data_IF_938389438501
#
_entry.id   IF_938389438501
#
_cell.length_a   1.000
_cell.length_b   1.000
_cell.length_c   1.000
_cell.angle_alpha   90.00
_cell.angle_beta   90.00
_cell.angle_gamma   90.00
#
_symmetry.space_group_name_H-M   'P 1'
#
loop_
_entity.id
_entity.type
_entity.pdbx_description
1 polymer ?
#
# COMPACT_ATOMS: atom_id res chain seq x y z
N UNK A 1 21.93 42.78 21.50
CA UNK A 1 20.62 41.72 21.82
C UNK A 1 20.52 41.16 20.19
N UNK A 2 20.67 40.35 19.67
CA UNK A 2 20.45 39.82 18.48
C UNK A 2 18.98 39.26 18.23
N UNK A 3 18.19 39.64 17.21
CA UNK A 3 16.61 39.28 17.33
C UNK A 3 16.91 38.26 16.44
N UNK A 4 16.48 36.77 16.45
CA UNK A 4 16.40 35.53 16.00
C UNK A 4 15.16 36.20 14.84
N UNK A 5 15.28 36.48 13.35
CA UNK A 5 14.58 37.05 12.62
C UNK A 5 14.18 35.32 11.85
N UNK A 6 12.80 34.37 12.07
CA UNK A 6 12.19 33.46 11.92
C UNK A 6 12.52 34.31 9.85
N UNK A 7 13.00 33.45 9.27
CA UNK A 7 12.71 33.47 7.86
C UNK A 7 11.96 32.10 7.55
N UNK A 8 10.81 32.13 7.36
CA UNK A 8 9.69 31.22 7.06
C UNK A 8 9.93 31.84 5.76
N UNK A 9 10.48 30.64 4.75
CA UNK A 9 10.26 30.60 3.44
C UNK A 9 9.30 29.58 2.93
N UNK A 10 8.29 30.56 2.54
CA UNK A 10 7.49 29.77 1.75
C UNK A 10 8.13 28.93 0.61
N UNK A 11 7.94 27.52 0.53
CA UNK A 11 8.78 26.24 -0.02
C UNK A 11 7.71 26.42 -1.19
N UNK A 12 7.18 27.59 -2.23
CA UNK A 12 7.09 27.44 -3.38
C UNK A 12 7.77 25.65 -4.07
N UNK A 13 6.67 24.76 -4.14
CA UNK A 13 7.01 23.72 -4.90
C UNK A 13 6.75 24.06 -6.39
N UNK A 14 7.88 24.30 -6.93
CA UNK A 14 8.05 24.22 -8.56
C UNK A 14 7.71 22.71 -8.88
N UNK A 15 6.22 22.98 -9.57
CA UNK A 15 5.74 21.98 -10.35
C UNK A 15 6.38 21.36 -11.43
N UNK A 16 7.24 20.50 -11.55
CA UNK A 16 7.82 19.83 -12.85
C UNK A 16 6.21 19.79 -13.31
N UNK A 17 6.58 20.03 -14.80
CA UNK A 17 5.25 19.70 -15.74
C UNK A 17 5.18 18.28 -15.99
N UNK A 18 4.81 17.44 -15.42
CA UNK A 18 4.93 16.07 -16.10
C UNK A 18 4.06 15.47 -16.85
N UNK A 19 4.26 15.42 -18.50
CA UNK A 19 4.06 15.64 -19.56
C UNK A 19 3.50 14.03 -19.92
N UNK A 20 3.37 12.90 -18.91
CA UNK A 20 3.07 11.36 -19.29
C UNK A 20 1.59 11.29 -19.26
N UNK A 21 1.36 11.13 -20.73
CA UNK A 21 -0.40 10.69 -20.59
C UNK A 21 -0.40 9.03 -19.95
N UNK A 22 -1.24 8.69 -19.39
CA UNK A 22 -1.84 7.83 -18.62
C UNK A 22 -2.00 6.66 -20.00
N UNK A 23 -2.56 6.90 -20.77
CA UNK A 23 -2.59 5.80 -21.65
C UNK A 23 -3.23 4.68 -21.82
N UNK A 24 -4.26 4.69 -20.65
CA UNK A 24 -4.89 3.81 -20.42
C UNK A 24 -6.16 2.96 -21.98
N UNK A 25 -6.08 1.86 -21.69
CA UNK A 25 -6.98 1.06 -22.63
C UNK A 25 -7.85 0.10 -21.91
N UNK A 26 -8.97 0.78 -21.95
CA UNK A 26 -9.99 -0.48 -21.60
C UNK A 26 -10.42 -1.74 -22.32
N UNK A 27 -9.80 -2.99 -21.67
CA UNK A 27 -9.68 -4.30 -22.29
C UNK A 27 -10.59 -5.56 -21.78
N UNK A 28 -11.29 -4.70 -20.37
CA UNK A 28 -12.83 -6.31 -20.27
C UNK A 28 -12.93 -5.38 -19.25
N UNK A 29 -14.44 -5.72 -18.84
CA UNK A 29 -14.98 -4.85 -17.29
C UNK A 29 -16.47 -4.40 -17.98
N UNK A 30 -17.27 -3.77 -16.82
CA UNK A 30 -18.61 -3.55 -17.44
C UNK A 30 -18.67 -2.13 -17.94
N UNK A 31 -17.29 -1.24 -16.79
CA UNK A 31 -17.08 0.29 -17.30
C UNK A 31 -18.34 1.11 -16.48
N UNK A 32 -19.13 0.48 -15.50
CA UNK A 32 -20.41 1.03 -15.32
C UNK A 32 -19.89 2.11 -14.57
N UNK A 33 -20.76 3.40 -14.64
CA UNK A 33 -20.68 4.31 -13.35
C UNK A 33 -20.87 4.06 -11.86
N UNK A 34 -19.81 4.30 -11.18
CA UNK A 34 -19.75 4.29 -9.47
C UNK A 34 -20.88 4.84 -9.07
N UNK A 35 -22.19 3.78 -8.37
CA UNK A 35 -22.97 4.47 -7.14
C UNK A 35 -22.51 4.80 -5.85
N UNK A 36 -23.31 5.76 -5.43
CA UNK A 36 -22.85 6.16 -3.86
C UNK A 36 -22.49 5.38 -3.04
N UNK A 37 -23.20 4.23 -2.99
CA UNK A 37 -22.38 3.03 -2.12
C UNK A 37 -21.43 2.31 -2.41
N UNK A 38 -20.84 2.53 -3.74
CA UNK A 38 -19.42 2.07 -4.12
C UNK A 38 -18.71 1.83 -3.58
N UNK A 39 -17.62 1.13 -2.92
CA UNK A 39 -16.02 1.22 -2.41
C UNK A 39 -15.25 0.48 -3.25
N UNK A 40 -15.20 1.50 -4.04
CA UNK A 40 -13.75 1.22 -5.65
C UNK A 40 -12.48 0.58 -4.75
N UNK A 41 -11.72 -0.23 -5.16
CA UNK A 41 -10.13 -0.44 -5.09
C UNK A 41 -9.76 0.00 -6.59
N UNK A 42 -8.45 0.24 -6.35
CA UNK A 42 -7.49 0.62 -7.60
C UNK A 42 -6.24 -0.06 -6.97
N UNK A 43 -5.89 -0.89 -8.03
CA UNK A 43 -5.01 -1.63 -8.41
C UNK A 43 -4.06 -1.47 -9.38
N UNK A 44 -2.88 -1.90 -9.59
CA UNK A 44 -1.62 -2.06 -10.63
C UNK A 44 -0.87 -3.16 -10.56
N UNK A 45 -0.86 -3.81 -11.92
CA UNK A 45 -0.44 -5.13 -11.25
C UNK A 45 0.16 -5.76 -12.84
N UNK A 46 1.69 -6.48 -12.98
CA UNK A 46 2.43 -7.13 -13.45
C UNK A 46 2.37 -8.56 -12.65
N UNK A 47 2.32 -9.58 -13.33
CA UNK A 47 2.40 -11.18 -12.92
C UNK A 47 2.00 -11.01 -11.55
N UNK A 48 0.61 -11.54 -11.59
CA UNK A 48 0.21 -11.72 -9.85
C UNK A 48 -0.50 -12.73 -10.06
N UNK A 49 -1.19 -14.09 -11.09
CA UNK A 49 -1.07 -14.56 -10.76
C UNK A 49 -1.54 -15.52 -10.22
N UNK A 50 -0.36 -15.93 -9.46
CA UNK A 50 0.50 -16.42 -7.94
C UNK A 50 -0.99 -16.29 -6.81
N UNK A 51 -1.45 -14.97 -6.84
CA UNK A 51 -2.23 -15.07 -5.61
C UNK A 51 -3.67 -13.47 -6.22
N UNK A 52 -3.77 -13.52 -7.50
CA UNK A 52 -4.80 -12.36 -7.55
C UNK A 52 -6.18 -13.00 -7.48
N UNK A 53 -6.62 -14.34 -7.53
CA UNK A 53 -7.90 -14.75 -6.82
C UNK A 53 -8.03 -14.34 -5.73
N UNK A 54 -7.37 -15.03 -4.90
CA UNK A 54 -7.38 -14.78 -3.24
C UNK A 54 -7.46 -13.22 -2.75
N UNK A 55 -6.45 -11.90 -3.57
CA UNK A 55 -6.83 -10.80 -3.65
C UNK A 55 -8.12 -10.16 -3.88
N UNK A 56 -8.91 -10.95 -4.82
CA UNK A 56 -9.98 -10.55 -5.13
C UNK A 56 -11.20 -10.90 -3.95
N UNK A 57 -11.02 -12.21 -3.72
CA UNK A 57 -11.84 -12.65 -2.84
C UNK A 57 -12.16 -11.90 -1.39
N UNK A 58 -10.21 -11.13 -1.05
CA UNK A 58 -10.02 -10.59 0.19
C UNK A 58 -10.95 -9.46 0.41
N UNK A 59 -10.98 -8.80 -0.21
CA UNK A 59 -11.59 -7.21 -0.72
C UNK A 59 -13.11 -7.38 -1.28
N UNK A 60 -13.38 -7.91 -1.71
CA UNK A 60 -14.74 -8.44 -1.76
C UNK A 60 -15.32 -8.61 -0.42
N UNK A 61 -14.90 -9.68 0.65
CA UNK A 61 -15.12 -9.88 2.42
C UNK A 61 -15.02 -9.08 2.99
N UNK A 62 -14.07 -7.88 2.50
CA UNK A 62 -13.91 -6.59 2.91
C UNK A 62 -15.16 -5.71 2.60
N UNK A 63 -15.85 -5.63 1.57
CA UNK A 63 -16.83 -5.08 0.94
C UNK A 63 -16.33 -3.73 0.06
N UNK A 64 -15.48 -4.42 -1.02
CA UNK A 64 -15.03 -3.83 -2.02
C UNK A 64 -15.87 -4.21 -2.81
N UNK A 65 -16.90 -2.93 -3.52
CA UNK A 65 -17.60 -3.38 -5.10
C UNK A 65 -17.36 -3.52 -6.30
N UNK A 66 -16.25 -2.63 -6.49
CA UNK A 66 -15.09 -2.21 -7.73
C UNK A 66 -14.22 -2.38 -7.81
N UNK A 67 -13.59 -3.21 -8.68
CA UNK A 67 -12.08 -3.31 -8.66
C UNK A 67 -12.22 -2.70 -10.20
N UNK A 68 -10.64 -1.56 -10.02
CA UNK A 68 -10.34 -0.96 -11.32
C UNK A 68 -8.93 -1.30 -11.44
N UNK A 69 -8.80 -1.82 -11.93
CA UNK A 69 -7.24 -2.60 -12.19
C UNK A 69 -6.68 -2.31 -13.83
N UNK A 70 -5.09 -2.11 -13.92
CA UNK A 70 -4.60 -1.94 -14.49
C UNK A 70 -3.14 -2.87 -14.83
N UNK A 71 -3.65 -3.80 -15.78
CA UNK A 71 -2.37 -4.67 -15.60
C UNK A 71 -1.09 -4.11 -16.72
N UNK A 72 -0.29 -4.39 -16.23
CA UNK A 72 1.45 -3.22 -17.13
C UNK A 72 1.20 -4.96 -18.05
N UNK A 73 0.50 -5.70 -18.46
CA UNK A 73 0.80 -6.59 -19.72
C UNK A 73 1.26 -8.14 -19.34
N UNK A 74 0.67 -8.29 -18.37
CA UNK A 74 1.10 -9.89 -17.40
C UNK A 74 1.32 -10.92 -18.47
N UNK A 75 2.15 -11.61 -18.76
CA UNK A 75 2.54 -12.84 -19.41
C UNK A 75 2.18 -14.11 -18.52
N UNK A 76 1.32 -14.34 -17.52
CA UNK A 76 1.27 -15.52 -16.06
C UNK A 76 -0.23 -16.12 -16.10
N UNK A 77 -0.95 -15.25 -16.94
CA UNK A 77 -2.82 -15.27 -16.46
C UNK A 77 -3.25 -14.28 -15.63
N UNK A 78 -2.36 -13.84 -15.67
CA UNK A 78 -3.06 -12.74 -14.30
C UNK A 78 -4.21 -11.98 -15.33
N UNK A 79 -4.17 -11.27 -16.55
CA UNK A 79 -5.51 -10.76 -17.08
C UNK A 79 -6.41 -11.71 -17.42
N UNK A 80 -6.57 -12.69 -18.06
CA UNK A 80 -7.37 -13.96 -17.90
C UNK A 80 -8.32 -14.19 -16.62
N UNK A 81 -7.41 -14.07 -15.56
CA UNK A 81 -7.87 -13.81 -14.11
C UNK A 81 -9.01 -12.82 -14.02
N UNK A 82 -8.39 -11.76 -14.27
CA UNK A 82 -9.18 -10.69 -13.97
C UNK A 82 -10.45 -10.56 -14.83
N UNK A 83 -10.22 -10.55 -16.25
CA UNK A 83 -10.94 -10.72 -17.17
C UNK A 83 -12.15 -11.19 -16.97
N UNK A 84 -12.32 -12.59 -16.09
CA UNK A 84 -13.51 -13.28 -15.75
C UNK A 84 -13.90 -12.91 -14.82
N UNK A 85 -13.80 -11.57 -13.96
CA UNK A 85 -14.61 -11.45 -12.66
C UNK A 85 -15.97 -10.62 -13.01
N UNK A 86 -16.95 -10.50 -13.19
CA UNK A 86 -17.68 -9.25 -13.30
C UNK A 86 -17.56 -8.30 -12.98
N UNK A 87 -17.42 -7.99 -11.40
CA UNK A 87 -16.90 -6.68 -10.73
C UNK A 87 -16.04 -5.90 -10.61
N UNK A 88 -14.51 -6.48 -11.89
CA UNK A 88 -13.64 -5.75 -12.38
C UNK A 88 -14.20 -5.40 -13.61
N UNK A 89 -13.00 -3.97 -13.60
CA UNK A 89 -12.72 -3.23 -14.72
C UNK A 89 -11.21 -3.09 -15.01
N UNK A 90 -10.92 -3.95 -16.17
CA UNK A 90 -9.65 -4.03 -16.67
C UNK A 90 -9.31 -2.92 -17.41
N UNK A 91 -7.58 -2.46 -17.06
CA UNK A 91 -7.46 -1.46 -18.36
C UNK A 91 -5.64 -2.27 -18.73
N UNK A 92 -5.12 -1.60 -19.93
CA UNK A 92 -3.87 -1.81 -20.06
C UNK A 92 -3.29 -0.43 -20.52
N UNK A 93 -2.25 -0.51 -20.57
CA UNK A 93 -1.48 0.89 -21.00
C UNK A 93 -0.27 0.36 -22.40
N UNK A 94 -0.68 1.50 -23.37
CA UNK A 94 0.75 1.55 -24.62
C UNK A 94 2.32 1.82 -23.40
N UNK A 95 2.12 2.86 -22.25
CA UNK A 95 3.50 2.75 -21.90
C UNK A 95 3.63 1.50 -20.56
N UNK A 96 4.93 1.76 -20.17
CA UNK A 96 4.86 1.18 -19.52
C UNK A 96 5.35 1.17 -17.73
N UNK A 97 4.82 0.27 -16.56
CA UNK A 97 5.09 1.48 -15.07
C UNK A 97 5.86 1.91 -14.76
N UNK A 98 7.35 2.16 -15.36
CA UNK A 98 8.39 2.75 -15.24
C UNK A 98 8.02 4.50 -15.57
N UNK A 99 7.32 4.15 -16.80
CA UNK A 99 7.17 5.42 -17.90
C UNK A 99 5.99 5.85 -17.11
N UNK A 100 4.76 5.46 -16.47
CA UNK A 100 3.66 6.09 -15.80
C UNK A 100 4.12 6.38 -14.51
N UNK A 101 5.11 7.16 -14.11
CA UNK A 101 5.52 7.73 -12.81
C UNK A 101 5.27 6.21 -11.93
N UNK A 102 5.85 5.45 -12.11
CA UNK A 102 5.56 4.09 -11.07
C UNK A 102 4.60 3.58 -10.61
N UNK A 103 3.34 3.97 -11.60
CA UNK A 103 2.02 3.80 -12.00
C UNK A 103 1.33 4.95 -11.78
N UNK A 104 1.88 5.77 -10.74
CA UNK A 104 1.11 7.47 -9.87
C UNK A 104 0.27 7.78 -11.42
N UNK A 105 0.53 8.02 -12.53
CA UNK A 105 -0.27 8.68 -13.65
C UNK A 105 -1.44 7.86 -13.79
N UNK A 106 -0.98 6.46 -13.84
CA UNK A 106 -2.43 5.84 -13.86
C UNK A 106 -3.60 5.85 -12.59
N UNK A 107 -3.44 5.45 -11.32
CA UNK A 107 -3.72 5.69 -10.41
C UNK A 107 -4.52 6.77 -10.55
N UNK A 108 -4.17 8.19 -10.89
CA UNK A 108 -4.68 9.34 -10.75
C UNK A 108 -5.50 9.54 -12.03
N UNK A 109 -5.32 9.15 -13.07
CA UNK A 109 -6.12 9.12 -14.11
C UNK A 109 -7.03 8.27 -13.89
N UNK A 110 -7.46 6.85 -13.12
CA UNK A 110 -8.15 5.97 -12.78
C UNK A 110 -9.62 7.25 -12.01
N UNK A 111 -8.84 7.60 -11.45
CA UNK A 111 -9.75 8.57 -10.16
C UNK A 111 -10.32 9.60 -11.01
N UNK A 112 -9.46 10.22 -11.45
CA UNK A 112 -10.57 11.29 -12.72
C UNK A 112 -11.43 10.49 -13.40
N UNK A 113 -11.36 9.11 -13.78
CA UNK A 113 -12.24 8.71 -14.90
C UNK A 113 -13.08 7.93 -13.83
N UNK A 114 -13.36 7.46 -12.62
CA UNK A 114 -14.39 7.04 -12.12
C UNK A 114 -15.16 8.20 -10.73
N UNK A 115 -14.04 9.45 -11.03
CA UNK A 115 -14.82 10.35 -10.27
C UNK A 115 -13.68 10.93 -9.29
N UNK A 116 -14.21 12.14 -8.21
CA UNK A 116 -13.51 12.07 -7.40
C UNK A 116 -14.63 12.14 -6.37
N UNK A 117 -14.36 13.00 -4.98
CA UNK A 117 -15.39 12.95 -3.98
C UNK A 117 -15.95 11.65 -3.35
N UNK A 118 -15.14 10.38 -3.18
CA UNK A 118 -15.33 9.38 -2.79
C UNK A 118 -14.30 8.51 -1.88
N UNK A 119 -14.18 7.42 -1.34
CA UNK A 119 -13.53 6.81 -0.43
C UNK A 119 -12.65 5.72 -1.34
N UNK A 120 -11.69 5.27 -1.90
CA UNK A 120 -10.92 4.14 -2.45
C UNK A 120 -10.24 3.77 -1.99
N UNK A 121 -9.52 2.08 -1.68
CA UNK A 121 -8.78 1.67 -1.73
C UNK A 121 -7.93 1.51 -2.82
N UNK A 122 -6.19 1.69 -2.35
CA UNK A 122 -5.26 1.62 -3.08
C UNK A 122 -4.29 0.72 -2.71
N UNK A 123 -4.30 -0.28 -3.29
CA UNK A 123 -3.21 -1.20 -3.14
C UNK A 123 -2.22 -1.76 -4.05
N UNK A 124 -1.29 -2.63 -3.92
CA UNK A 124 -0.71 -3.66 -4.90
C UNK A 124 -1.38 -4.61 -4.53
N UNK A 125 -1.02 -5.62 -5.55
CA UNK A 125 -1.54 -7.10 -5.54
C UNK A 125 -1.35 -7.73 -4.65
N UNK A 126 -0.22 -7.59 -3.67
CA UNK A 126 0.86 -8.79 -2.67
C UNK A 126 0.00 -7.69 -1.39
N UNK A 127 -0.51 -6.70 -1.15
CA UNK A 127 -1.04 -6.20 -0.33
C UNK A 127 -2.68 -6.80 0.44
N UNK A 128 -2.59 -7.17 1.58
CA UNK A 128 -3.82 -7.19 2.69
C UNK A 128 -4.16 -6.08 3.70
N UNK A 129 -5.02 -5.09 2.89
CA UNK A 129 -5.36 -4.18 4.59
C UNK A 129 -5.97 -4.76 5.60
N UNK A 130 -5.60 -4.26 6.95
CA UNK A 130 -5.97 -4.94 7.77
C UNK A 130 -6.70 -3.03 8.43
N UNK A 131 -7.37 -3.14 9.36
CA UNK A 131 -7.33 -2.15 10.51
C UNK A 131 -8.40 -2.67 11.70
N UNK A 132 -8.19 -1.27 12.75
CA UNK A 132 -8.95 -1.88 14.18
C UNK A 132 -9.78 -2.55 14.12
N UNK A 133 -9.90 -3.46 14.96
CA UNK A 133 -11.54 -4.29 15.44
C UNK A 133 -11.95 -4.75 13.90
N UNK A 134 -11.42 -5.04 13.24
CA UNK A 134 -12.01 -5.49 11.69
C UNK A 134 -12.94 -6.69 11.76
N UNK A 135 -12.78 -7.56 13.15
CA UNK A 135 -13.23 -8.77 13.57
C UNK A 135 -15.03 -8.35 14.18
N UNK A 136 -15.02 -7.32 14.30
CA UNK A 136 -16.35 -6.84 15.34
C UNK A 136 -17.05 -5.82 13.88
N UNK A 137 -16.35 -5.56 12.71
CA UNK A 137 -17.27 -4.25 11.71
C UNK A 137 -16.64 -4.03 10.62
N UNK A 138 -17.20 -3.99 9.74
CA UNK A 138 -17.01 -3.38 8.04
C UNK A 138 -16.06 -2.44 8.00
N UNK A 139 -15.50 -2.26 6.81
CA UNK A 139 -14.93 -1.15 6.03
C UNK A 139 -15.24 -0.01 6.40
N UNK A 140 -17.02 0.09 6.40
CA UNK A 140 -17.68 1.49 6.19
C UNK A 140 -17.93 1.87 7.36
N UNK A 141 -18.22 1.35 8.48
CA UNK A 141 -17.79 1.70 10.07
C UNK A 141 -16.74 2.20 10.44
N UNK A 142 -15.54 1.70 9.58
CA UNK A 142 -14.00 2.10 9.96
C UNK A 142 -13.73 3.27 8.86
N UNK A 143 -14.35 3.91 7.85
CA UNK A 143 -14.45 5.31 7.17
C UNK A 143 -15.46 5.97 7.96
N UNK A 144 -16.27 5.48 8.49
CA UNK A 144 -17.32 6.49 9.38
C UNK A 144 -16.59 6.89 10.86
N UNK A 145 -15.59 6.36 11.48
CA UNK A 145 -14.86 6.82 12.58
C UNK A 145 -13.66 7.35 11.60
N UNK A 146 -13.14 7.18 10.67
CA UNK A 146 -12.22 7.99 10.16
C UNK A 146 -12.54 9.55 9.98
N UNK A 147 -13.94 9.32 9.08
CA UNK A 147 -14.55 10.53 9.18
C UNK A 147 -14.70 11.45 10.44
N UNK A 148 -15.47 10.62 11.43
CA UNK A 148 -15.55 11.76 12.45
C UNK A 148 -14.72 11.87 12.99
N UNK A 149 -13.20 11.54 12.93
CA UNK A 149 -12.07 12.17 13.13
C UNK A 149 -11.33 12.75 12.56
N UNK A 150 -11.88 13.53 11.53
CA UNK A 150 -11.55 14.23 10.65
C UNK A 150 -10.26 13.93 9.73
N UNK A 151 -10.34 12.69 9.71
CA UNK A 151 -9.09 11.52 9.26
C UNK A 151 -9.89 11.39 8.01
N UNK A 152 -9.08 11.53 6.60
CA UNK A 152 -9.15 11.38 5.18
C UNK A 152 -8.42 10.75 4.71
N UNK A 153 -7.19 10.04 5.06
CA UNK A 153 -6.91 8.85 4.71
C UNK A 153 -6.07 7.91 5.98
N UNK A 154 -5.96 6.59 5.59
CA UNK A 154 -5.46 5.58 6.42
C UNK A 154 -3.72 5.93 6.48
N UNK A 155 -2.78 5.75 7.47
CA UNK A 155 -1.64 5.96 7.57
C UNK A 155 -1.38 4.16 7.66
N UNK A 156 -0.93 3.22 7.04
CA UNK A 156 -0.63 2.12 7.08
C UNK A 156 1.17 1.68 7.27
N UNK A 157 1.94 1.18 8.16
CA UNK A 157 3.13 0.31 7.89
C UNK A 157 2.49 -0.56 6.87
N UNK A 158 3.65 -1.18 5.96
CA UNK A 158 3.70 -2.44 5.32
C UNK A 158 4.63 -3.15 6.18
N UNK A 159 3.85 -4.39 6.46
CA UNK A 159 4.59 -5.36 7.33
C UNK A 159 4.89 -6.61 6.59
N UNK A 160 6.24 -6.53 5.77
CA UNK A 160 6.96 -7.78 5.25
C UNK A 160 6.72 -8.86 5.50
N UNK A 161 5.84 -9.96 5.13
CA UNK A 161 5.63 -11.22 5.53
C UNK A 161 6.19 -12.47 4.98
N UNK A 162 6.84 -13.24 5.86
CA UNK A 162 7.40 -14.60 5.70
C UNK A 162 7.42 -16.16 6.05
N UNK A 163 7.62 -16.82 5.89
CA UNK A 163 6.80 -18.27 6.46
C UNK A 163 7.83 -18.67 7.65
N UNK A 164 7.45 -19.38 8.54
CA UNK A 164 7.91 -19.29 9.76
C UNK A 164 9.24 -20.67 9.59
N UNK A 165 9.45 -20.66 8.42
CA UNK A 165 10.68 -21.71 7.94
C UNK A 165 11.27 -21.03 7.00
N UNK A 166 11.78 -21.91 5.77
CA UNK A 166 12.84 -21.65 4.81
C UNK A 166 11.73 -20.79 3.74
N UNK A 167 12.40 -19.80 2.82
CA UNK A 167 11.37 -18.99 1.66
C UNK A 167 10.85 -20.58 1.16
N UNK A 168 11.79 -21.62 0.76
CA UNK A 168 11.42 -22.50 -0.09
C UNK A 168 9.71 -23.42 0.62
N UNK A 169 9.65 -23.57 1.43
CA UNK A 169 8.50 -24.02 2.72
C UNK A 169 7.02 -23.22 2.52
N UNK A 170 7.77 -21.66 2.26
CA UNK A 170 6.27 -21.18 1.55
C UNK A 170 6.08 -20.91 0.92
N UNK A 171 5.51 -22.30 0.29
CA UNK A 171 4.21 -22.85 -0.93
C UNK A 171 3.07 -22.12 -0.47
N UNK A 172 2.65 -21.56 -1.66
CA UNK A 172 1.18 -20.80 -1.49
C UNK A 172 0.85 -21.34 -3.01
N UNK A 173 -0.73 -21.37 -2.99
CA UNK A 173 -1.33 -22.26 -4.27
C UNK A 173 -2.44 -21.10 -4.27
N UNK A 174 -3.17 -20.35 -5.52
CA UNK A 174 -4.41 -19.54 -5.10
C UNK A 174 -5.41 -20.71 -6.17
N UNK A 175 -6.19 -21.02 -4.95
CA UNK A 175 -7.26 -21.85 -5.70
C UNK A 175 -8.00 -20.92 -5.03
N UNK A 176 -8.31 -19.76 -4.44
CA UNK A 176 -9.23 -19.13 -4.05
C UNK A 176 -9.85 -19.39 -2.75
N UNK A 177 -9.13 -20.11 -1.90
CA UNK A 177 -9.77 -21.04 -0.71
C UNK A 177 -8.83 -21.00 0.85
N UNK A 178 -7.72 -19.54 0.33
CA UNK A 178 -6.10 -19.53 1.65
C UNK A 178 -6.22 -18.05 1.46
N UNK A 179 -5.67 -18.09 2.12
CA UNK A 179 -4.97 -16.09 1.87
C UNK A 179 -3.25 -16.53 2.12
N UNK A 180 -2.54 -15.84 1.50
CA UNK A 180 -0.90 -15.80 0.90
C UNK A 180 -0.20 -15.96 2.58
N UNK A 181 -1.07 -14.83 3.34
CA UNK A 181 -0.45 -14.25 4.64
C UNK A 181 -0.55 -15.64 6.03
N UNK A 182 -1.73 -16.61 5.10
CA UNK A 182 -2.13 -18.02 6.06
C UNK A 182 -0.25 -18.70 5.72
N UNK A 183 0.30 -18.75 4.84
CA UNK A 183 1.59 -19.61 4.91
C UNK A 183 2.54 -18.88 4.88
N UNK A 184 2.97 -17.53 4.61
CA UNK A 184 4.22 -16.67 4.97
C UNK A 184 3.03 -15.21 6.18
N UNK A 185 3.10 -16.58 7.22
CA UNK A 185 2.04 -15.91 8.69
C UNK A 185 3.52 -15.64 9.28
N UNK A 186 4.71 -15.05 9.52
CA UNK A 186 5.33 -14.57 10.65
C UNK A 186 6.05 -13.18 9.70
N UNK A 187 6.11 -12.71 10.63
CA UNK A 187 7.16 -10.66 10.54
C UNK A 187 8.03 -10.37 11.51
N UNK A 188 8.45 -9.87 11.35
CA UNK A 188 9.45 -9.08 12.71
C UNK A 188 8.87 -8.15 13.54
N UNK A 189 8.89 -8.33 14.75
CA UNK A 189 8.30 -7.86 15.70
C UNK A 189 8.38 -6.42 16.60
N UNK A 190 9.75 -6.06 16.05
CA UNK A 190 10.70 -5.24 16.46
C UNK A 190 11.68 -4.42 15.19
N UNK A 191 12.80 -3.94 15.59
CA UNK A 191 13.67 -2.85 14.52
C UNK A 191 13.11 -2.09 13.51
N UNK A 192 11.94 -1.34 13.32
CA UNK A 192 11.10 -0.49 13.04
C UNK A 192 11.07 0.98 13.46
N UNK A 193 11.34 1.84 13.01
CA UNK A 193 11.46 3.23 13.05
C UNK A 193 10.74 4.27 12.15
N UNK A 194 10.15 5.12 13.16
CA UNK A 194 9.24 5.93 12.46
C UNK A 194 9.52 7.45 12.70
N UNK A 195 9.78 8.40 11.61
CA UNK A 195 10.20 9.14 11.37
C UNK A 195 9.34 10.02 10.70
N UNK A 196 8.52 11.75 10.83
CA UNK A 196 8.64 12.59 9.90
C UNK A 196 9.11 12.86 8.57
N UNK A 197 8.45 12.84 7.63
CA UNK A 197 9.28 13.22 6.46
C UNK A 197 8.73 14.20 5.58
N UNK A 198 9.01 14.84 4.72
CA UNK A 198 8.62 15.79 3.82
C UNK A 198 7.49 15.20 3.00
N UNK A 199 6.71 14.11 3.17
CA UNK A 199 6.06 13.90 1.95
C UNK A 199 5.14 12.81 3.05
N UNK A 200 5.12 12.77 4.85
CA UNK A 200 4.26 12.47 5.63
C UNK A 200 5.12 11.35 6.56
N UNK A 201 4.46 10.83 7.15
CA UNK A 201 5.44 9.78 8.10
C UNK A 201 5.82 8.67 7.53
N UNK A 202 7.10 8.47 7.97
CA UNK A 202 7.98 7.44 7.02
C UNK A 202 7.95 6.45 8.30
N UNK A 203 7.49 5.31 7.85
CA UNK A 203 8.27 3.74 8.59
C UNK A 203 9.48 3.07 7.95
N UNK A 204 9.98 2.44 8.65
CA UNK A 204 11.26 1.41 7.80
C UNK A 204 11.64 0.52 9.10
N UNK A 205 12.52 -0.31 8.39
CA UNK A 205 12.76 -1.44 9.21
C UNK A 205 12.25 -2.92 8.48
N UNK A 206 12.56 -4.08 9.57
CA UNK A 206 11.84 -4.92 9.44
C UNK A 206 12.96 -6.13 8.35
N UNK A 207 12.11 -7.29 7.99
CA UNK A 207 13.55 -7.92 7.64
C UNK A 207 14.44 -7.24 6.08
N UNK A 208 13.94 -6.72 5.62
CA UNK A 208 14.73 -6.31 4.43
C UNK A 208 16.11 -5.23 5.16
N UNK A 209 15.92 -4.24 6.19
CA UNK A 209 16.96 -3.66 7.20
C UNK A 209 17.53 -4.61 7.69
N UNK A 210 16.96 -5.68 8.13
CA UNK A 210 17.78 -6.13 9.14
C UNK A 210 18.63 -7.57 8.54
N UNK A 211 18.54 -8.01 7.39
CA UNK A 211 19.04 -9.04 6.65
C UNK A 211 20.22 -8.43 5.13
N UNK A 212 19.59 -7.18 5.25
CA UNK A 212 20.16 -7.20 3.22
C UNK A 212 20.47 -5.47 3.47
N UNK A 213 20.18 -4.75 4.76
CA UNK A 213 20.85 -3.35 5.31
C UNK A 213 19.84 -2.21 4.27
N UNK A 214 18.73 -2.77 4.02
CA UNK A 214 18.09 -1.81 3.04
C UNK A 214 17.08 -0.89 4.04
N UNK A 215 17.11 0.38 3.98
CA UNK A 215 16.06 1.04 4.27
C UNK A 215 15.51 1.66 3.39
N UNK A 216 14.00 0.65 3.25
CA UNK A 216 12.88 1.48 2.34
C UNK A 216 11.38 2.09 3.27
N UNK A 217 10.50 2.85 2.74
CA UNK A 217 10.12 3.00 2.94
C UNK A 217 8.86 2.41 2.90
N UNK A 218 8.28 1.68 4.32
CA UNK A 218 7.43 0.89 4.47
C UNK A 218 6.25 1.56 5.26
N UNK A 219 5.76 2.20 4.43
CA UNK A 219 4.11 3.19 5.00
C UNK A 219 3.78 3.58 3.49
N UNK A 220 2.65 3.41 3.29
CA UNK A 220 1.46 3.88 2.60
C UNK A 220 0.23 4.45 3.00
N UNK A 221 -1.18 4.62 2.09
CA UNK A 221 -2.08 5.04 2.13
C UNK A 221 -3.01 4.65 1.40
N UNK A 222 -3.18 3.18 1.67
CA UNK A 222 -4.24 2.09 1.49
C UNK A 222 -5.64 2.60 0.84
N UNK A 223 -6.41 3.38 2.44
CA UNK A 223 -7.19 3.80 2.78
C UNK A 223 -7.90 4.85 2.26
N UNK A 224 -8.23 6.15 1.30
CA UNK A 224 -7.97 7.67 0.85
C UNK A 224 -9.28 7.91 0.59
N UNK A 225 -9.68 9.07 0.72
CA UNK A 225 -10.40 9.89 0.28
C UNK A 225 -9.78 10.99 -0.69
N UNK A 226 -10.58 10.60 -1.96
CA UNK A 226 -10.22 11.35 -3.54
C UNK A 226 -10.71 12.42 -3.73
N UNK A 227 -10.63 13.64 -2.95
CA UNK A 227 -11.06 14.80 -3.41
C UNK A 227 -10.39 15.86 -4.73
N UNK A 228 -10.72 17.00 -5.22
CA UNK A 228 -10.11 17.66 -6.04
C UNK A 228 -8.74 17.91 -5.43
N UNK A 229 -8.61 18.23 -4.58
CA UNK A 229 -6.99 18.15 -3.85
C UNK A 229 -5.93 16.88 -3.81
N UNK A 230 -6.29 16.12 -3.34
CA UNK A 230 -5.76 14.59 -3.70
C UNK A 230 -4.78 14.60 -5.40
N UNK A 231 -3.55 14.18 -5.12
CA UNK A 231 -3.11 14.11 -6.42
C UNK A 231 -1.74 13.18 -6.13
N UNK A 232 -1.71 12.18 -6.75
CA UNK A 232 -0.65 11.39 -6.93
C UNK A 232 0.49 11.40 -7.38
N UNK A 233 0.30 12.15 -8.28
CA UNK A 233 1.32 12.58 -9.32
C UNK A 233 2.52 13.83 -8.97
N UNK A 234 2.06 14.31 -8.24
CA UNK A 234 2.63 15.29 -6.80
C UNK A 234 2.97 14.48 -5.97
N UNK A 235 3.04 13.60 -5.39
CA UNK A 235 3.38 12.72 -4.61
C UNK A 235 3.74 10.95 -5.28
N UNK A 236 3.31 10.45 -4.01
CA UNK A 236 3.73 8.92 -4.07
C UNK A 236 2.82 8.15 -3.40
N UNK A 237 2.21 6.73 -3.39
CA UNK A 237 1.43 5.87 -2.84
C UNK A 237 1.65 5.69 -1.48
N UNK A 238 3.13 6.01 -0.90
CA UNK A 238 3.73 6.45 0.03
C UNK A 238 3.70 7.91 0.84
N UNK A 239 2.87 8.90 -0.04
CA UNK A 239 2.78 9.92 0.25
C UNK A 239 1.69 11.02 -0.57
N UNK A 240 0.56 10.78 -0.89
CA UNK A 240 0.15 11.16 -1.77
C UNK A 240 -0.37 12.82 -1.34
N UNK A 241 -0.40 13.65 -2.40
CA UNK A 241 -0.60 14.78 -2.20
C UNK A 241 -1.89 15.16 -1.69
N UNK A 242 -2.27 16.32 -0.76
CA UNK A 242 -1.48 17.29 -0.37
C UNK A 242 -0.65 16.82 1.04
N UNK A 243 0.41 16.87 1.48
CA UNK A 243 1.26 16.35 2.15
C UNK A 243 0.99 16.07 3.60
N UNK A 244 0.14 17.34 3.91
CA UNK A 244 -0.28 18.25 5.20
C UNK A 244 -1.16 16.96 6.03
N UNK A 245 -1.75 15.94 5.17
CA UNK A 245 -2.89 15.08 5.16
C UNK A 245 -2.13 13.85 5.83
N UNK A 246 -1.17 13.62 5.58
CA UNK A 246 -0.08 12.60 5.77
C UNK A 246 0.70 12.19 7.07
N UNK A 247 0.52 13.35 8.09
CA UNK A 247 0.94 13.22 9.10
C UNK A 247 -0.24 12.74 10.28
N UNK A 248 -0.53 11.24 10.25
CA UNK A 248 -1.44 10.80 11.36
C UNK A 248 -0.62 9.78 12.03
N UNK A 249 -1.00 9.55 12.90
CA UNK A 249 -1.01 8.01 13.92
C UNK A 249 -1.33 6.96 12.83
N UNK A 250 -0.50 5.84 12.36
CA UNK A 250 -1.22 4.84 11.75
C UNK A 250 -2.05 4.06 12.65
N UNK A 251 -3.34 3.67 11.48
CA UNK A 251 -4.60 3.33 11.76
C UNK A 251 -4.93 2.19 11.05
N UNK A 252 -4.44 1.90 10.02
CA UNK A 252 -4.13 0.31 9.83
C UNK A 252 -3.52 -0.19 9.78
N UNK A 253 -2.66 -1.55 8.07
CA UNK A 253 -1.56 -2.36 8.32
C UNK A 253 -2.13 -2.72 6.96
N UNK A 254 -0.70 -3.20 6.63
CA UNK A 254 -0.79 -3.59 5.03
C UNK A 254 0.08 -5.03 5.01
N UNK A 255 -0.40 -6.13 5.50
CA UNK A 255 0.25 -7.82 5.59
C UNK A 255 0.93 -7.78 3.90
N UNK A 256 2.04 -7.33 3.48
CA UNK A 256 2.62 -7.70 2.69
C UNK A 256 3.48 -8.80 2.10
N UNK A 257 2.53 -9.87 1.33
CA UNK A 257 3.23 -11.18 0.85
C UNK A 257 4.25 -10.85 0.21
N UNK A 258 5.43 -10.73 0.67
CA UNK A 258 6.44 -10.63 0.29
C UNK A 258 7.53 -11.53 0.31
N UNK A 259 7.27 -12.21 0.73
CA UNK A 259 9.03 -13.09 1.02
C UNK A 259 7.94 -15.00 1.27
N UNK A 260 8.62 -15.27 0.05
CA UNK A 260 7.82 -16.91 -0.32
C UNK A 260 8.47 -17.63 -0.88
N UNK A 261 7.96 -19.32 -1.10
CA UNK A 261 8.94 -19.96 -2.28
C UNK A 261 8.58 -19.55 -3.58
N UNK A 262 8.49 -18.51 -4.04
CA UNK A 262 8.13 -17.59 -5.28
C UNK A 262 8.92 -16.09 -5.01
N UNK A 263 9.73 -15.68 -4.11
CA UNK A 263 10.40 -14.38 -3.72
C UNK A 263 11.23 -14.39 -4.47
N UNK A 264 12.00 -15.85 -4.54
CA UNK A 264 13.57 -15.22 -4.88
C UNK A 264 13.57 -15.47 -6.71
N UNK A 265 12.92 -15.91 -7.63
CA UNK A 265 12.53 -15.07 -8.81
C UNK A 265 12.00 -14.68 -9.23
N UNK A 266 10.79 -13.99 -8.86
CA UNK A 266 10.86 -12.13 -8.46
C UNK A 266 11.43 -11.45 -8.24
N UNK A 267 12.54 -11.39 -7.28
CA UNK A 267 13.05 -10.78 -6.61
C UNK A 267 14.08 -10.26 -8.47
N UNK A 268 14.72 -11.23 -8.78
CA UNK A 268 15.53 -11.47 -9.86
C UNK A 268 15.02 -10.57 -11.07
N UNK A 269 13.90 -11.14 -11.21
CA UNK A 269 12.74 -10.52 -12.53
C UNK A 269 12.78 -8.60 -11.95
N UNK A 270 12.26 -8.84 -11.07
CA UNK A 270 12.03 -7.60 -10.68
C UNK A 270 13.58 -6.51 -10.54
N UNK A 271 14.56 -7.22 -10.39
CA UNK A 271 15.77 -6.72 -10.51
C UNK A 271 16.38 -6.62 -12.17
N UNK A 272 15.75 -7.58 -12.88
CA UNK A 272 16.23 -7.19 -14.28
C UNK A 272 15.35 -6.38 -15.15
N UNK A 273 14.26 -6.10 -14.67
CA UNK A 273 12.98 -5.21 -15.62
C UNK A 273 13.44 -3.49 -14.69
N UNK A 274 14.52 -3.25 -14.19
CA UNK A 274 14.79 -2.07 -13.79
C UNK A 274 13.03 -0.90 -13.58
N UNK A 275 12.22 -1.58 -13.53
CA UNK A 275 10.81 -1.09 -13.62
C UNK A 275 10.61 0.02 -12.10
N UNK A 276 11.23 -0.23 -11.09
CA UNK A 276 10.79 0.03 -9.61
C UNK A 276 12.15 1.57 -9.22
N UNK A 277 11.63 1.77 -7.94
CA UNK A 277 12.33 3.36 -7.55
C UNK A 277 14.20 2.91 -7.23
N UNK A 278 14.90 4.06 -7.72
CA UNK A 278 16.14 4.05 -8.24
C UNK A 278 16.79 2.88 -9.13
N UNK A 279 15.69 2.68 -10.16
CA UNK A 279 16.20 1.56 -11.52
C UNK A 279 16.69 0.29 -10.31
N UNK A 280 15.40 -0.41 -9.58
CA UNK A 280 14.97 -1.24 -9.14
C UNK A 280 16.78 -1.84 -7.90
N UNK A 281 17.33 -0.51 -7.59
CA UNK A 281 18.73 -0.45 -6.61
C UNK A 281 18.31 -1.64 -5.64
N UNK A 282 17.63 -1.13 -4.55
CA UNK A 282 17.25 -2.21 -3.38
C UNK A 282 16.81 -4.03 -3.78
N UNK A 283 16.49 -4.18 -5.21
CA UNK A 283 16.56 -5.47 -5.44
C UNK A 283 17.51 -6.43 -5.94
N UNK A 284 18.17 -4.92 -6.90
CA UNK A 284 19.55 -5.52 -7.18
C UNK A 284 20.58 -6.04 -5.98
N UNK A 285 20.55 -5.01 -5.08
CA UNK A 285 21.19 -5.15 -3.62
C UNK A 285 20.80 -6.46 -2.87
N UNK A 286 19.63 -6.71 -2.50
CA UNK A 286 19.07 -8.29 -1.90
C UNK A 286 19.53 -9.18 -2.95
N UNK A 287 19.13 -9.11 -4.58
CA UNK A 287 19.72 -10.50 -5.18
C UNK A 287 21.07 -10.95 -5.13
N UNK A 288 21.89 -9.77 -4.95
CA UNK A 288 23.05 -9.91 -5.28
C UNK A 288 23.84 -10.14 -3.83
N UNK A 289 23.28 -10.37 -2.68
CA UNK A 289 23.72 -10.71 -1.17
C UNK A 289 23.37 -12.22 -1.30
N UNK A 290 24.57 -13.01 -0.97
CA UNK A 290 24.70 -14.21 -0.77
C UNK A 290 23.52 -15.30 -0.16
N UNK A 291 23.28 -14.88 0.78
CA UNK A 291 21.99 -14.71 1.47
C UNK A 291 20.80 -15.05 1.22
N UNK A 292 20.13 -14.52 0.22
CA UNK A 292 19.41 -14.60 -0.47
C UNK A 292 19.03 -15.34 -1.58
N UNK A 293 18.57 -16.61 -0.78
CA UNK A 293 18.52 -18.10 -1.55
C UNK A 293 17.05 -19.04 -1.08
N UNK A 294 16.37 -19.62 -1.73
CA UNK A 294 15.35 -20.07 -1.24
C UNK A 294 15.42 -20.91 0.15
N UNK A 295 16.76 -21.18 0.39
CA UNK A 295 17.71 -21.74 2.02
C UNK A 295 17.24 -20.99 2.90
N UNK A 296 17.16 -19.48 2.68
CA UNK A 296 17.02 -18.66 3.67
C UNK A 296 16.03 -18.77 4.86
N UNK A 297 16.14 -18.92 5.87
CA UNK A 297 14.80 -18.01 6.87
C UNK A 297 15.29 -16.59 7.19
N UNK A 298 14.12 -15.95 7.28
CA UNK A 298 13.82 -14.88 7.74
C UNK A 298 13.46 -14.91 9.17
N UNK A 299 13.09 -16.07 10.04
CA UNK A 299 12.61 -15.95 11.29
C UNK A 299 14.15 -16.13 11.74
N UNK A 300 13.95 -14.90 13.21
CA UNK A 300 14.60 -14.88 14.46
C UNK A 300 14.03 -14.78 15.99
N UNK A 301 14.22 -14.39 16.74
CA UNK A 301 13.97 -14.29 18.09
C UNK A 301 12.55 -13.63 18.32
N UNK A 302 12.95 -12.34 17.87
CA UNK A 302 12.12 -11.26 17.54
C UNK A 302 11.00 -11.32 16.08
N UNK A 303 10.66 -12.71 15.93
CA UNK A 303 9.81 -12.65 14.69
C UNK A 303 8.61 -13.19 15.62
N UNK A 304 7.65 -12.93 14.86
CA UNK A 304 6.07 -12.74 15.27
C UNK A 304 5.24 -13.42 14.68
N UNK A 305 4.18 -14.49 14.73
CA UNK A 305 3.15 -15.23 14.12
C UNK A 305 2.19 -13.66 14.08
N UNK A 306 1.27 -13.84 12.68
CA UNK A 306 0.11 -12.72 12.67
C UNK A 306 -1.14 -13.78 12.76
N UNK A 307 -2.09 -12.98 13.86
CA UNK A 307 -3.12 -13.97 14.67
C UNK A 307 -4.24 -13.20 14.31
N UNK A 308 -3.71 -11.71 13.73
CA UNK A 308 -5.28 -10.87 13.57
C UNK A 308 -5.21 -9.81 14.21
N UNK A 309 -5.88 -8.73 13.20
CA UNK A 309 -5.72 -6.92 13.34
C UNK A 309 -5.36 -6.83 15.08
N UNK A 310 -5.68 -7.58 16.29
CA UNK A 310 -5.86 -6.98 17.23
C UNK A 310 -4.32 -7.30 18.23
N UNK A 311 -3.94 -8.37 17.34
CA UNK A 311 -2.47 -8.30 17.96
C UNK A 311 -1.51 -7.32 17.60
N UNK A 312 -1.83 -6.75 16.06
CA UNK A 312 -1.00 -5.76 15.63
C UNK A 312 -1.24 -3.98 16.21
N UNK A 313 -2.25 -4.10 17.16
CA UNK A 313 -3.25 -2.97 17.39
C UNK A 313 -2.06 -3.25 19.07
N UNK A 314 -1.90 -3.73 19.88
CA UNK A 314 -1.51 -4.52 20.78
C UNK A 314 0.04 -4.40 21.05
N UNK A 315 0.48 -4.39 19.67
CA UNK A 315 2.15 -3.82 19.53
C UNK A 315 2.51 -3.03 19.02
N UNK A 316 1.44 -2.12 18.53
CA UNK A 316 1.70 -0.99 18.45
C UNK A 316 1.72 -0.25 16.88
N UNK A 317 1.87 -1.56 16.29
CA UNK A 317 2.17 -0.95 14.46
C UNK A 317 0.52 -0.53 13.96
N UNK A 318 -0.64 -0.59 14.55
CA UNK A 318 -1.38 0.24 14.40
C UNK A 318 -2.24 0.76 15.46
N UNK A 319 -2.86 2.35 15.31
CA UNK A 319 -3.88 3.18 16.26
C UNK A 319 -4.76 2.48 16.34
N UNK A 320 -6.00 1.88 17.70
CA UNK A 320 -7.59 2.34 17.61
C UNK A 320 -7.15 3.65 18.02
N UNK A 321 -8.20 4.60 17.34
CA UNK A 321 -8.64 5.81 17.37
C UNK A 321 -9.85 6.08 19.10
N UNK A 322 -9.97 5.09 19.70
CA UNK A 322 -10.34 5.02 20.79
C UNK A 322 -9.66 5.52 21.70
N UNK A 323 -8.41 4.38 21.82
CA UNK A 323 -6.95 4.37 22.29
C UNK A 323 -6.20 6.12 22.54
N UNK A 324 -6.61 7.33 21.44
CA UNK A 324 -6.00 8.38 20.84
C UNK A 324 -6.86 9.10 21.90
N UNK A 325 -5.94 9.65 22.37
CA UNK A 325 -6.19 10.68 23.78
C UNK A 325 -6.21 11.84 22.63
N UNK A 326 -7.34 13.30 22.62
CA UNK A 326 -7.51 14.03 21.47
C UNK A 326 -6.69 14.79 22.55
N UNK A 327 -5.02 15.54 21.40
CA UNK A 327 -4.81 16.13 21.48
C UNK A 327 -5.60 17.26 22.59
N UNK A 328 -4.94 17.66 23.24
CA UNK A 328 -5.78 18.97 23.94
C UNK A 328 -5.21 20.35 23.19
N UNK A 329 -6.45 20.54 22.48
CA UNK A 329 -6.56 21.82 21.31
C UNK A 329 -5.93 22.76 21.94
N UNK A 330 -5.15 23.92 21.41
CA UNK A 330 -4.66 25.06 21.93
C UNK A 330 -6.33 26.09 22.22
N UNK A 331 -5.29 26.03 24.27
CA UNK A 331 -6.54 26.79 25.07
C UNK A 331 -6.43 28.26 24.39
N UNK A 332 -7.28 28.83 23.12
CA UNK A 332 -8.03 29.53 22.78
C UNK A 332 -8.28 30.59 23.75
N UNK A 333 -7.63 31.18 24.92
CA UNK A 333 -7.83 32.42 25.46
C UNK A 333 -8.15 33.21 24.97
N UNK A 334 -9.24 33.48 24.22
CA UNK A 334 -9.89 34.64 23.95
C UNK A 334 -10.16 35.40 25.28
N UNK A 335 -9.44 36.31 25.63
CA UNK A 335 -9.87 37.41 26.35
C UNK A 335 -10.66 38.61 25.75
N UNK A 336 -11.46 38.86 26.57
CA UNK A 336 -12.59 39.90 25.79
C UNK A 336 -12.08 41.42 26.21
#
# INVERSE_FOLDING_TARGET
>A
MRHLRLLWRHVQLSVPNRKNKANLIATAGSFQTLKPDDLPLVCVVRNAAAYIKSFLRYYREMGVTRFIVVDDRSDDGTAEILSSAPDVDLYSSSIRYAEADRGRAWRDALFNLYGRGRWYLSVDADEFFVFPRMEQRNIRSFIEELEQNGIRRCLAPMIDMYPGGLLREGVFVDDGTRYPFEVSSHFDGDGYTVTPEKFGVAVRGGPRLRLFGRSMRLSKFPLIWVDGKTDYRRGSIHGPGPCFRNFLPATGALLHYRFSSLSVSEFKRIASEKSHAGGAEHYRAIVENERFSDDLSLVYEGSLQYTGPAGLVERGFMADLRDIKPAAGPKCRISA
#
